data_IF_624256996633
#
_entry.id   IF_624256996633
#
_cell.length_a   1.000
_cell.length_b   1.000
_cell.length_c   1.000
_cell.angle_alpha   90.00
_cell.angle_beta   90.00
_cell.angle_gamma   90.00
#
_symmetry.space_group_name_H-M   'P 1'
#
loop_
_entity.id
_entity.type
_entity.pdbx_description
1 polymer ?
#
# COMPACT_ATOMS: atom_id res chain seq x y z
N UNK A 1 -5.80 -14.03 -16.70
CA UNK A 1 -4.51 -13.61 -15.82
C UNK A 1 -4.63 -12.46 -15.59
N UNK A 2 -5.26 -11.70 -15.98
CA UNK A 2 -5.52 -9.77 -15.84
C UNK A 2 -6.71 -9.39 -14.99
N UNK A 3 -7.85 -10.75 -14.80
CA UNK A 3 -8.71 -10.28 -13.91
C UNK A 3 -8.08 -10.64 -12.82
N UNK A 4 -7.53 -11.83 -12.86
CA UNK A 4 -7.07 -12.58 -11.38
C UNK A 4 -6.32 -12.11 -10.49
N UNK A 5 -5.28 -10.87 -11.12
CA UNK A 5 -4.34 -9.84 -10.81
C UNK A 5 -5.18 -8.70 -10.26
N UNK A 6 -6.13 -8.69 -10.26
CA UNK A 6 -6.86 -7.18 -9.77
C UNK A 6 -7.90 -7.53 -9.03
N UNK A 7 -8.15 -8.88 -9.07
CA UNK A 7 -9.41 -9.30 -7.21
C UNK A 7 -8.16 -9.50 -6.34
N UNK A 8 -6.98 -10.47 -6.78
CA UNK A 8 -6.33 -10.13 -5.76
C UNK A 8 -5.64 -8.52 -5.04
N UNK A 9 -5.69 -7.62 -6.05
CA UNK A 9 -4.96 -6.26 -5.15
C UNK A 9 -6.65 -6.04 -4.91
N UNK A 10 -7.61 -6.07 -4.73
CA UNK A 10 -8.74 -6.30 -4.26
C UNK A 10 -8.57 -6.61 -3.24
N UNK A 11 -8.84 -7.87 -2.71
CA UNK A 11 -8.96 -8.56 -1.89
C UNK A 11 -7.69 -8.20 -0.94
N UNK A 12 -6.24 -8.21 -1.58
CA UNK A 12 -5.06 -7.43 -0.25
C UNK A 12 -5.45 -6.23 0.46
N UNK A 13 -6.11 -5.75 -0.24
CA UNK A 13 -6.88 -3.97 0.52
C UNK A 13 -7.82 -4.23 1.13
N UNK A 14 -8.59 -5.29 0.82
CA UNK A 14 -10.26 -5.34 1.71
C UNK A 14 -9.78 -5.85 2.77
N UNK A 15 -8.87 -7.03 2.93
CA UNK A 15 -8.81 -8.36 3.52
C UNK A 15 -7.97 -7.50 5.04
N UNK A 16 -6.84 -6.31 4.16
CA UNK A 16 -6.20 -5.76 5.13
C UNK A 16 -6.81 -4.93 5.91
N UNK A 17 -7.62 -4.07 5.11
CA UNK A 17 -8.50 -3.15 5.61
C UNK A 17 -9.88 -3.45 6.99
N UNK A 18 -10.40 -4.83 6.87
CA UNK A 18 -10.58 -5.39 7.62
C UNK A 18 -10.18 -6.07 8.52
N UNK A 19 -8.82 -6.55 8.94
CA UNK A 19 -7.86 -6.87 9.76
C UNK A 19 -7.47 -6.12 10.45
N UNK A 20 -7.09 -4.48 10.35
CA UNK A 20 -6.77 -3.29 11.13
C UNK A 20 -8.05 -3.18 11.64
N UNK A 21 -9.39 -3.20 11.25
CA UNK A 21 -10.30 -2.60 11.65
C UNK A 21 -10.63 -3.57 13.17
N UNK A 22 -10.62 -5.33 12.79
CA UNK A 22 -11.00 -5.90 13.43
C UNK A 22 -9.66 -5.87 14.91
N UNK A 23 -8.24 -5.53 14.67
CA UNK A 23 -7.26 -6.04 15.59
C UNK A 23 -7.09 -4.36 16.18
N UNK A 24 -7.77 -3.72 15.91
CA UNK A 24 -7.03 -2.55 16.54
C UNK A 24 -6.79 -2.29 18.05
N UNK A 25 -7.40 -2.74 18.45
CA UNK A 25 -7.47 -3.08 19.61
C UNK A 25 -5.96 -3.28 20.50
N UNK A 26 -5.75 -4.41 19.47
CA UNK A 26 -3.93 -5.09 19.87
C UNK A 26 -3.02 -4.08 19.60
N UNK A 27 -3.43 -3.56 18.47
CA UNK A 27 -2.52 -2.52 17.50
C UNK A 27 -2.18 -0.67 18.32
N UNK A 28 -3.59 -0.47 18.93
CA UNK A 28 -3.51 0.72 19.50
C UNK A 28 -2.53 0.87 21.00
N UNK A 29 -2.27 -0.78 21.43
CA UNK A 29 -1.49 -0.92 22.89
C UNK A 29 -0.04 -1.10 22.42
N UNK A 30 0.64 -1.32 20.53
CA UNK A 30 1.66 -1.17 20.18
C UNK A 30 2.37 -0.05 19.50
N UNK A 31 1.56 0.74 19.25
CA UNK A 31 2.04 2.31 18.67
C UNK A 31 2.36 3.33 19.75
N UNK A 32 3.15 3.47 19.41
CA UNK A 32 3.99 4.82 20.18
C UNK A 32 4.15 5.90 18.52
N UNK A 33 3.92 5.21 17.50
CA UNK A 33 3.78 5.94 16.23
C UNK A 33 3.10 7.40 16.29
N UNK A 34 3.79 8.31 15.61
CA UNK A 34 3.61 9.97 15.62
C UNK A 34 1.98 9.27 14.60
N UNK A 35 0.99 9.73 14.58
CA UNK A 35 0.02 9.56 14.01
C UNK A 35 -0.82 10.98 13.30
N UNK A 36 -0.92 11.24 12.17
CA UNK A 36 -0.99 12.42 11.73
C UNK A 36 -2.95 12.89 11.96
N UNK A 37 -4.08 11.71 12.24
CA UNK A 37 -5.07 11.95 12.53
C UNK A 37 -5.58 11.00 13.40
N UNK A 38 -5.31 9.48 13.20
CA UNK A 38 -5.89 8.16 14.06
C UNK A 38 -5.44 7.57 13.50
N UNK A 39 -4.65 5.87 14.08
CA UNK A 39 -3.86 5.00 14.12
C UNK A 39 -4.55 3.83 12.17
N UNK A 40 -5.79 3.60 13.31
CA UNK A 40 -6.55 3.02 11.95
C UNK A 40 -6.92 4.38 10.68
N UNK A 41 -7.18 5.29 10.59
CA UNK A 41 -7.59 5.88 9.76
C UNK A 41 -5.93 6.20 8.96
N UNK A 42 -4.95 6.37 9.45
CA UNK A 42 -3.56 6.48 8.77
C UNK A 42 -3.12 5.33 8.07
N UNK A 43 -3.95 4.27 8.86
CA UNK A 43 -3.44 3.04 8.38
C UNK A 43 -4.46 2.56 7.31
N UNK A 44 -5.59 2.40 6.67
CA UNK A 44 -6.62 2.56 5.78
C UNK A 44 -6.08 3.62 4.41
N UNK A 45 -5.75 4.71 4.83
CA UNK A 45 -5.13 5.53 4.11
C UNK A 45 -3.57 5.28 3.46
N UNK A 46 -2.94 4.48 4.09
CA UNK A 46 -1.69 3.87 3.52
C UNK A 46 -2.05 3.04 2.65
N UNK A 47 -2.63 2.14 2.90
CA UNK A 47 -3.17 0.92 2.31
C UNK A 47 -4.33 1.19 0.98
N UNK A 48 -4.70 2.02 0.99
CA UNK A 48 -5.51 3.21 -0.39
C UNK A 48 -4.48 3.16 -1.02
N UNK A 49 -3.50 4.37 -0.54
CA UNK A 49 -2.73 4.67 -1.48
C UNK A 49 -1.46 3.56 -2.11
N UNK A 50 -1.18 2.54 -1.13
CA UNK A 50 -0.25 1.28 -1.90
C UNK A 50 -1.15 0.84 -2.97
N UNK A 51 -2.90 0.47 -3.03
CA UNK A 51 -3.51 0.03 -3.81
C UNK A 51 -3.66 0.49 -4.98
N UNK A 52 -3.38 2.30 -5.01
CA UNK A 52 -3.40 3.35 -5.92
C UNK A 52 -1.91 2.85 -6.35
N UNK A 53 -1.12 3.03 -5.92
CA UNK A 53 0.07 2.91 -6.65
C UNK A 53 0.51 1.53 -7.51
N UNK A 54 -0.49 0.20 -7.21
CA UNK A 54 -0.47 -0.81 -7.33
C UNK A 54 -1.19 -0.71 -9.02
N UNK A 55 -2.37 -0.40 -8.71
CA UNK A 55 -3.38 0.54 -10.18
C UNK A 55 -2.70 0.74 -11.14
N UNK A 56 -2.03 1.96 -10.93
CA UNK A 56 -0.97 2.80 -11.70
C UNK A 56 0.19 1.90 -12.09
N UNK A 57 1.04 1.52 -11.21
CA UNK A 57 2.01 0.73 -12.42
C UNK A 57 1.48 -0.51 -12.98
N UNK A 58 0.11 -1.35 -12.60
CA UNK A 58 -0.24 -2.42 -13.28
C UNK A 58 -1.16 -1.73 -14.89
N UNK A 59 -1.52 -0.94 -14.80
CA UNK A 59 -2.34 0.12 -15.86
C UNK A 59 -0.36 0.76 -16.97
N UNK A 60 0.30 1.10 -15.88
CA UNK A 60 1.61 1.38 -17.02
C UNK A 60 2.49 -0.31 -17.47
N UNK A 61 2.23 -0.64 -17.05
CA UNK A 61 2.85 -1.99 -17.14
C UNK A 61 1.99 -2.83 -18.92
N UNK A 62 0.43 -2.57 -18.61
CA UNK A 62 0.06 -2.73 -19.77
C UNK A 62 0.16 -2.13 -20.87
N UNK A 63 0.59 -1.17 -20.77
CA UNK A 63 1.09 0.30 -21.96
C UNK A 63 2.54 -0.42 -22.66
N UNK A 64 3.46 0.09 -21.41
CA UNK A 64 4.65 -0.50 -21.63
C UNK A 64 5.65 -0.68 -20.46
N UNK A 65 6.09 -2.09 -20.88
CA UNK A 65 6.79 -2.72 -19.25
C UNK A 65 8.04 -1.83 -18.89
N UNK A 66 8.66 -0.98 -19.79
CA UNK A 66 9.28 -0.54 -19.22
C UNK A 66 9.53 0.87 -18.40
N UNK A 67 8.12 1.47 -18.66
CA UNK A 67 7.25 2.44 -17.89
C UNK A 67 7.40 1.98 -16.26
N UNK A 68 6.56 0.38 -16.07
CA UNK A 68 6.77 -0.19 -15.47
C UNK A 68 7.49 -0.38 -14.15
N UNK A 69 8.76 -0.71 -14.65
CA UNK A 69 9.54 -1.29 -14.20
C UNK A 69 10.51 0.08 -13.49
N UNK A 70 10.54 1.13 -14.15
CA UNK A 70 11.47 2.44 -14.28
C UNK A 70 10.15 2.67 -12.60
N UNK A 71 8.85 2.92 -12.88
CA UNK A 71 8.22 3.43 -11.94
C UNK A 71 8.39 2.07 -10.58
N UNK A 72 8.59 1.06 -10.69
CA UNK A 72 9.53 0.41 -9.63
C UNK A 72 10.30 0.50 -9.44
N UNK A 73 11.33 0.79 -9.97
CA UNK A 73 13.06 1.19 -9.66
C UNK A 73 12.56 2.63 -8.73
N UNK A 74 11.96 3.70 -9.43
CA UNK A 74 12.47 4.77 -8.28
C UNK A 74 11.11 5.06 -7.06
N UNK A 75 9.96 3.92 -7.49
CA UNK A 75 9.04 4.14 -5.94
C UNK A 75 10.03 2.81 -5.00
N UNK A 76 10.86 2.19 -5.25
CA UNK A 76 11.36 1.30 -4.51
C UNK A 76 12.78 2.15 -3.61
N UNK A 77 13.55 2.75 -4.39
CA UNK A 77 14.46 3.57 -3.85
C UNK A 77 13.92 4.85 -3.11
N UNK A 78 12.77 5.30 -3.72
CA UNK A 78 12.22 6.44 -2.61
C UNK A 78 12.05 5.51 -1.41
N UNK A 79 11.24 4.71 -1.05
CA UNK A 79 9.98 3.74 0.10
C UNK A 79 12.10 3.07 0.72
N UNK A 80 13.20 2.97 0.28
CA UNK A 80 14.23 2.70 1.09
C UNK A 80 14.72 4.16 1.75
N UNK A 81 14.85 5.34 1.07
CA UNK A 81 15.62 6.37 1.65
C UNK A 81 14.21 6.82 2.45
N UNK A 82 13.52 7.10 2.64
CA UNK A 82 12.11 7.03 3.19
C UNK A 82 12.48 6.36 4.92
N UNK A 83 12.61 5.36 4.66
CA UNK A 83 12.82 3.92 5.80
C UNK A 83 13.98 4.03 6.78
N UNK A 84 15.00 4.57 6.35
CA UNK A 84 16.44 4.81 7.03
C UNK A 84 15.81 6.23 7.49
N UNK A 85 15.46 7.05 6.96
CA UNK A 85 15.42 8.86 7.42
C UNK A 85 14.16 8.48 8.59
N UNK A 86 13.33 7.70 8.24
CA UNK A 86 11.96 7.84 9.40
C UNK A 86 11.85 6.13 10.02
#
# INVERSE_FOLDING_TARGET
MERLLKWIGIGIFLGWSVAILVNYSIYQHATTQLTFIHPIVDGILFMGLMFGLYLMIWKSHKKKTSTATMQLGVLGVLSMVLAVIF
#
